data_IF_860462264221
#
_entry.id   IF_860462264221
#
_cell.length_a   1.000
_cell.length_b   1.000
_cell.length_c   1.000
_cell.angle_alpha   90.00
_cell.angle_beta   90.00
_cell.angle_gamma   90.00
#
_symmetry.space_group_name_H-M   'P 1'
#
loop_
_entity.id
_entity.type
_entity.pdbx_description
1 polymer ?
#
# COMPACT_ATOMS: atom_id res chain seq x y z
N UNK A 1 14.06 -18.81 26.47
CA UNK A 1 13.63 -17.35 26.70
C UNK A 1 12.08 -17.08 26.60
N UNK A 2 11.61 -16.69 27.87
CA UNK A 2 10.31 -16.63 28.01
C UNK A 2 9.37 -15.53 26.66
N UNK A 3 9.97 -14.71 26.20
CA UNK A 3 9.74 -13.77 24.83
C UNK A 3 9.17 -14.35 23.86
N UNK A 4 7.81 -14.46 23.23
CA UNK A 4 7.05 -14.63 22.51
C UNK A 4 7.99 -14.38 20.68
N UNK A 5 9.04 -13.28 20.85
CA UNK A 5 10.03 -12.46 19.97
C UNK A 5 10.58 -13.66 19.04
N UNK A 6 11.73 -14.89 19.53
CA UNK A 6 12.07 -15.85 18.76
C UNK A 6 11.39 -16.73 17.99
N UNK A 7 9.79 -17.04 18.70
CA UNK A 7 9.06 -18.12 17.68
C UNK A 7 8.33 -17.11 16.52
N UNK A 8 7.94 -16.17 16.77
CA UNK A 8 7.37 -14.89 15.84
C UNK A 8 8.32 -14.91 14.89
N UNK A 9 9.44 -14.22 14.98
CA UNK A 9 10.70 -14.44 13.92
C UNK A 9 10.81 -15.88 12.82
N UNK A 10 10.97 -16.66 13.88
CA UNK A 10 10.98 -18.01 12.97
C UNK A 10 9.49 -18.00 12.47
N UNK A 11 8.38 -18.29 12.96
CA UNK A 11 7.10 -18.39 11.62
C UNK A 11 7.21 -17.71 10.47
N UNK A 12 7.60 -16.35 10.69
CA UNK A 12 8.20 -15.02 9.68
C UNK A 12 9.07 -15.28 8.47
N UNK A 13 9.64 -16.77 8.88
CA UNK A 13 11.02 -17.36 8.26
C UNK A 13 10.63 -18.69 7.52
N UNK A 14 9.36 -18.90 8.00
CA UNK A 14 8.53 -20.22 7.72
C UNK A 14 8.63 -21.48 8.13
N UNK A 15 9.01 -21.25 9.93
CA UNK A 15 9.02 -22.24 10.23
C UNK A 15 7.34 -22.79 11.04
N UNK A 16 7.02 -24.23 10.67
CA UNK A 16 5.72 -24.77 10.75
C UNK A 16 5.43 -25.14 11.63
N UNK A 17 6.45 -25.73 12.52
CA UNK A 17 6.10 -26.52 14.00
C UNK A 17 7.30 -25.75 14.81
N UNK A 18 6.74 -25.82 16.24
CA UNK A 18 7.36 -24.74 17.38
C UNK A 18 6.94 -25.80 18.55
N UNK A 19 8.14 -26.00 19.07
CA UNK A 19 7.97 -26.58 20.30
C UNK A 19 9.03 -25.66 21.76
N UNK A 20 8.47 -25.83 22.49
CA UNK A 20 9.12 -24.80 23.57
C UNK A 20 8.20 -25.71 25.35
N UNK A 21 8.99 -25.60 26.28
CA UNK A 21 9.01 -26.17 27.49
C UNK A 21 7.56 -25.29 27.63
N UNK A 22 6.85 -26.53 28.37
CA UNK A 22 5.35 -25.82 29.43
C UNK A 22 5.59 -25.82 30.92
N UNK A 23 4.89 -25.28 31.53
CA UNK A 23 4.97 -24.83 32.97
C UNK A 23 3.52 -25.17 33.36
N UNK A 24 2.89 -24.67 34.43
CA UNK A 24 2.15 -24.81 35.12
C UNK A 24 1.98 -22.92 36.25
N UNK A 25 3.08 -23.15 36.56
CA UNK A 25 3.92 -22.44 37.33
C UNK A 25 5.18 -22.28 37.48
N UNK A 26 5.93 -20.85 37.04
CA UNK A 26 6.94 -20.63 37.01
C UNK A 26 7.68 -20.79 38.53
N UNK A 27 7.15 -20.67 39.75
CA UNK A 27 7.32 -20.99 41.06
C UNK A 27 7.73 -22.55 41.29
N UNK A 28 7.58 -24.00 40.54
CA UNK A 28 7.94 -24.72 40.66
C UNK A 28 9.15 -24.85 41.18
N UNK A 29 9.39 -26.10 41.87
CA UNK A 29 11.01 -26.36 42.20
C UNK A 29 11.37 -27.42 41.25
N UNK A 30 12.18 -27.03 40.37
CA UNK A 30 12.83 -28.28 38.95
C UNK A 30 13.67 -27.71 38.13
N UNK A 31 14.41 -28.10 36.99
CA UNK A 31 15.31 -27.83 36.07
C UNK A 31 14.68 -26.91 35.01
N UNK A 32 13.35 -26.91 34.44
CA UNK A 32 12.81 -26.05 33.55
C UNK A 32 12.12 -25.22 33.82
N UNK A 33 11.04 -25.11 35.00
CA UNK A 33 10.22 -24.54 35.17
C UNK A 33 10.45 -22.82 35.54
N UNK A 34 11.79 -22.34 35.65
CA UNK A 34 11.82 -21.17 35.51
C UNK A 34 11.80 -20.62 34.47
N UNK A 35 11.97 -21.06 33.37
CA UNK A 35 12.04 -20.55 32.34
C UNK A 35 11.03 -20.99 30.98
N UNK A 36 10.22 -22.33 31.31
CA UNK A 36 9.49 -22.64 30.79
C UNK A 36 8.43 -21.55 30.53
N UNK A 37 7.70 -21.59 29.39
CA UNK A 37 6.31 -20.76 29.39
C UNK A 37 5.26 -21.03 30.03
N UNK A 38 4.26 -20.20 30.93
CA UNK A 38 3.54 -20.68 31.69
C UNK A 38 2.16 -20.25 30.94
N UNK A 39 0.75 -20.74 31.39
CA UNK A 39 -0.39 -20.84 30.63
C UNK A 39 -0.48 -19.46 29.89
N UNK A 40 -0.67 -18.14 30.44
CA UNK A 40 -0.40 -17.04 29.98
C UNK A 40 0.54 -16.31 28.80
N UNK A 41 1.62 -16.73 29.02
CA UNK A 41 2.86 -16.41 28.02
C UNK A 41 2.55 -17.40 27.51
N UNK A 42 2.38 -18.87 26.90
CA UNK A 42 1.81 -19.39 25.73
C UNK A 42 0.76 -18.94 24.88
N UNK A 43 -0.25 -18.17 25.92
CA UNK A 43 -1.63 -18.11 25.15
C UNK A 43 -1.53 -16.80 24.28
N UNK A 44 -0.25 -15.78 25.23
CA UNK A 44 0.05 -14.72 24.17
C UNK A 44 1.26 -14.80 23.23
N UNK A 45 1.90 -15.93 23.41
CA UNK A 45 2.60 -16.64 21.98
C UNK A 45 2.03 -17.08 21.02
N UNK A 46 0.83 -17.65 21.09
CA UNK A 46 -0.13 -17.94 20.11
C UNK A 46 -0.67 -16.65 19.32
N UNK A 47 -1.25 -15.94 20.14
CA UNK A 47 -1.65 -14.74 19.54
C UNK A 47 -0.74 -14.33 18.92
N UNK A 48 0.44 -13.76 19.21
CA UNK A 48 1.49 -12.70 18.32
C UNK A 48 1.83 -13.88 17.11
N UNK A 49 2.03 -14.89 16.70
CA UNK A 49 1.99 -15.81 16.12
C UNK A 49 0.87 -15.75 14.89
N UNK A 50 -0.54 -15.38 15.46
CA UNK A 50 -1.78 -15.89 14.74
C UNK A 50 -1.94 -14.28 13.68
N UNK A 51 -1.53 -13.23 14.45
CA UNK A 51 -1.42 -12.13 14.30
C UNK A 51 -0.43 -12.04 13.22
N UNK A 52 0.83 -12.26 13.12
CA UNK A 52 1.69 -12.20 11.92
C UNK A 52 1.21 -13.31 11.22
N UNK A 53 0.58 -14.27 11.02
CA UNK A 53 0.26 -14.82 10.00
C UNK A 53 -0.87 -14.68 8.99
N UNK A 54 -1.96 -13.89 9.50
CA UNK A 54 -2.50 -12.58 9.17
C UNK A 54 -1.95 -11.12 8.17
N UNK A 55 -1.17 -10.97 8.74
CA UNK A 55 -0.06 -10.04 8.45
C UNK A 55 0.57 -9.90 7.56
N UNK A 56 1.23 -11.56 7.21
CA UNK A 56 1.97 -11.75 6.10
C UNK A 56 1.11 -12.15 4.64
N UNK A 57 -0.28 -12.03 5.03
CA UNK A 57 -1.03 -11.72 3.85
C UNK A 57 -0.52 -12.74 2.49
N UNK A 58 -0.72 -12.44 1.42
CA UNK A 58 -0.16 -13.25 0.38
C UNK A 58 0.58 -12.29 -0.46
N UNK A 59 1.68 -12.74 -1.15
CA UNK A 59 2.53 -12.83 -1.86
C UNK A 59 2.54 -11.85 -3.67
N UNK A 60 1.38 -12.12 -3.83
CA UNK A 60 0.32 -11.65 -5.13
C UNK A 60 0.40 -10.34 -4.35
N UNK A 61 0.82 -9.11 -5.19
CA UNK A 61 0.66 -8.16 -5.77
C UNK A 61 -0.52 -7.60 -6.25
N UNK A 62 -1.58 -6.85 -5.44
CA UNK A 62 -3.12 -6.61 -6.52
C UNK A 62 -3.41 -5.77 -5.58
N UNK A 63 -4.20 -5.13 -6.01
CA UNK A 63 -5.38 -3.55 -5.72
C UNK A 63 -6.34 -4.89 -4.94
N UNK A 64 -6.19 -4.42 -3.63
CA UNK A 64 -7.08 -4.97 -2.87
C UNK A 64 -8.89 -4.08 -3.07
N UNK A 65 -9.40 -5.24 -2.42
CA UNK A 65 -11.36 -4.28 -2.92
C UNK A 65 -11.70 -3.28 -2.18
N UNK A 66 -11.47 -3.11 -1.01
CA UNK A 66 -11.31 -1.59 0.52
C UNK A 66 -10.40 -0.95 -0.86
N UNK A 67 -9.43 -0.88 -1.46
CA UNK A 67 -8.65 0.04 -2.27
C UNK A 67 -9.22 0.55 -3.53
N UNK A 68 -9.76 -0.16 -4.39
CA UNK A 68 -10.45 0.32 -5.53
C UNK A 68 -11.43 1.15 -5.85
N UNK A 69 -12.07 1.95 -4.57
CA UNK A 69 -12.23 3.52 -4.55
C UNK A 69 -11.22 4.30 -4.78
N UNK A 70 -10.34 3.99 -3.55
CA UNK A 70 -9.55 5.19 -3.46
C UNK A 70 -8.08 4.73 -4.16
N UNK A 71 -7.67 3.95 -4.97
CA UNK A 71 -7.30 4.48 -5.84
C UNK A 71 -7.18 5.18 -7.39
N UNK A 72 -8.22 5.93 -7.70
CA UNK A 72 -8.80 6.91 -8.49
C UNK A 72 -8.49 8.05 -7.48
N UNK A 73 -8.82 8.08 -6.51
CA UNK A 73 -9.00 9.22 -5.66
C UNK A 73 -7.59 9.74 -5.13
N UNK A 74 -6.50 8.59 -5.32
CA UNK A 74 -5.09 9.10 -4.31
C UNK A 74 -3.94 9.40 -5.66
N UNK A 75 -4.66 9.20 -6.78
CA UNK A 75 -4.25 9.17 -7.79
C UNK A 75 -3.56 10.56 -8.74
N UNK A 76 -3.38 11.08 -9.55
CA UNK A 76 -2.97 12.20 -10.02
C UNK A 76 -3.11 11.91 -11.53
N UNK A 77 -3.54 12.87 -12.00
CA UNK A 77 -4.15 13.18 -13.26
C UNK A 77 -3.55 14.34 -13.70
N UNK A 78 -3.34 14.70 -15.16
CA UNK A 78 -2.82 16.01 -15.99
C UNK A 78 -4.27 16.82 -16.18
N UNK A 79 -4.17 18.25 -15.96
CA UNK A 79 -5.11 19.33 -15.41
C UNK A 79 -4.36 20.66 -16.25
N UNK A 80 -5.22 21.52 -16.53
CA UNK A 80 -4.68 22.73 -17.29
C UNK A 80 -4.35 23.55 -16.10
N UNK A 81 -2.89 24.02 -16.23
CA UNK A 81 -2.85 25.25 -15.10
C UNK A 81 -3.29 26.66 -15.28
N UNK A 82 -3.55 26.44 -16.60
CA UNK A 82 -4.20 28.04 -16.98
C UNK A 82 -5.25 27.65 -18.17
N UNK A 83 -6.02 28.86 -18.92
CA UNK A 83 -6.57 28.81 -19.89
C UNK A 83 -5.95 28.33 -20.65
N UNK A 84 -6.51 26.98 -21.56
CA UNK A 84 -5.45 26.67 -22.91
C UNK A 84 -6.59 27.13 -24.33
N UNK A 85 -6.11 27.69 -25.31
CA UNK A 85 -6.64 27.83 -26.76
C UNK A 85 -7.01 26.79 -27.92
N UNK A 86 -7.76 26.65 -28.20
CA UNK A 86 -7.54 25.57 -28.99
C UNK A 86 -6.28 25.76 -30.42
N UNK A 87 -5.66 25.02 -30.45
CA UNK A 87 -4.97 25.11 -31.53
C UNK A 87 -3.10 25.64 -30.69
N UNK A 88 -3.45 26.14 -29.28
CA UNK A 88 -1.89 26.53 -28.88
C UNK A 88 -1.13 25.03 -28.43
N UNK A 89 -0.02 25.08 -28.65
CA UNK A 89 0.82 23.79 -28.31
C UNK A 89 1.10 23.65 -27.07
N UNK A 90 0.72 22.23 -26.01
CA UNK A 90 0.92 22.26 -24.80
C UNK A 90 2.75 22.60 -24.53
N UNK A 91 2.69 23.13 -23.68
CA UNK A 91 3.92 23.42 -23.14
C UNK A 91 4.01 22.46 -21.50
N UNK A 92 4.99 22.68 -20.92
CA UNK A 92 5.16 21.83 -19.62
C UNK A 92 4.45 22.58 -18.29
N UNK A 93 4.53 24.27 -18.52
CA UNK A 93 3.72 25.37 -17.79
C UNK A 93 2.39 25.06 -17.79
N UNK A 94 1.90 24.97 -18.59
CA UNK A 94 0.72 24.41 -18.93
C UNK A 94 -0.14 23.78 -18.67
N UNK A 95 0.25 22.66 -17.95
CA UNK A 95 -0.16 21.41 -17.32
C UNK A 95 0.15 21.08 -15.43
N UNK A 96 -0.55 20.77 -14.97
CA UNK A 96 -0.39 20.59 -13.26
C UNK A 96 -0.63 19.02 -13.05
N UNK A 97 -0.19 18.48 -12.60
CA UNK A 97 -0.35 16.74 -11.94
C UNK A 97 -0.89 16.59 -10.79
N UNK A 98 -2.27 16.96 -10.74
CA UNK A 98 -3.28 16.85 -9.51
C UNK A 98 -4.10 16.07 -9.23
N UNK A 99 -4.23 15.81 -7.93
CA UNK A 99 -5.28 14.86 -7.45
C UNK A 99 -6.84 15.54 -7.42
N UNK A 100 -8.27 14.73 -7.52
CA UNK A 100 -8.35 13.91 -7.66
C UNK A 100 -7.96 13.12 -9.13
N UNK A 101 -7.52 11.64 -9.08
CA UNK A 101 -7.64 11.68 -10.98
C UNK A 101 -9.32 11.11 -11.42
N UNK A 102 -9.38 11.36 -13.02
CA UNK A 102 -10.51 11.37 -13.14
C UNK A 102 -10.66 9.91 -14.14
N UNK A 103 -11.80 8.95 -14.30
CA UNK A 103 -11.62 8.24 -15.08
C UNK A 103 -11.59 8.69 -16.96
N UNK A 104 -10.36 8.34 -17.51
CA UNK A 104 -9.91 8.35 -18.76
C UNK A 104 -9.35 9.71 -18.78
N UNK A 105 -9.17 10.91 -17.80
CA UNK A 105 -7.71 11.67 -17.63
C UNK A 105 -6.25 10.78 -17.86
N UNK A 106 -5.64 12.04 -18.71
CA UNK A 106 -4.06 11.49 -18.84
C UNK A 106 -3.56 11.57 -17.26
N UNK A 107 -2.61 10.42 -16.81
CA UNK A 107 -2.24 10.58 -15.81
C UNK A 107 -0.69 11.26 -16.07
N UNK A 108 -0.14 11.37 -14.83
CA UNK A 108 1.32 11.85 -14.40
C UNK A 108 2.71 11.26 -15.50
N UNK A 109 2.18 10.24 -15.31
CA UNK A 109 3.45 9.89 -16.56
C UNK A 109 2.74 9.91 -18.00
N UNK A 110 1.96 10.20 -18.17
CA UNK A 110 1.89 10.53 -19.81
C UNK A 110 2.48 11.92 -20.21
N UNK A 111 2.50 12.90 -19.34
CA UNK A 111 3.08 14.02 -19.01
C UNK A 111 3.97 14.45 -20.60
N UNK A 112 4.95 13.44 -20.78
CA UNK A 112 6.04 13.68 -21.90
C UNK A 112 4.97 13.27 -23.42
N UNK A 113 4.52 12.67 -23.29
CA UNK A 113 3.54 12.56 -24.43
C UNK A 113 2.69 13.49 -25.02
N UNK A 114 2.44 14.52 -23.88
CA UNK A 114 1.17 16.14 -24.35
C UNK A 114 2.19 16.72 -24.33
N UNK A 115 3.20 17.33 -23.73
CA UNK A 115 4.18 18.37 -24.36
C UNK A 115 4.47 18.61 -25.21
N UNK A 116 3.92 19.58 -26.68
CA UNK A 116 4.37 19.45 -28.00
C UNK A 116 2.92 18.96 -28.93
N UNK A 117 1.92 18.44 -28.01
CA UNK A 117 0.63 18.64 -28.99
C UNK A 117 0.23 19.47 -29.42
N UNK A 118 -0.58 19.73 -30.14
CA UNK A 118 -2.00 20.62 -29.64
C UNK A 118 -3.13 20.57 -29.24
N UNK A 119 -3.43 21.24 -28.49
CA UNK A 119 -5.37 21.25 -28.02
C UNK A 119 -6.24 21.28 -29.72
N UNK A 120 -6.98 20.26 -29.23
CA UNK A 120 -7.95 20.59 -30.23
C UNK A 120 -9.15 21.38 -30.13
N UNK A 121 -9.44 21.97 -28.90
CA UNK A 121 -10.43 22.24 -28.07
C UNK A 121 -10.24 23.50 -26.95
N UNK A 122 -10.92 24.60 -26.50
CA UNK A 122 -10.71 25.32 -25.55
C UNK A 122 -10.93 24.73 -24.17
N UNK A 123 -9.71 24.80 -23.69
CA UNK A 123 -9.77 23.98 -22.10
C UNK A 123 -9.81 25.31 -21.09
N UNK A 124 -10.70 25.02 -20.11
CA UNK A 124 -10.60 25.99 -18.80
C UNK A 124 -9.43 25.61 -17.89
N UNK A 125 -9.22 26.59 -17.06
CA UNK A 125 -7.92 26.21 -16.07
C UNK A 125 -8.98 25.48 -15.21
N UNK A 126 -7.86 24.26 -14.45
CA UNK A 126 -8.30 22.95 -13.64
C UNK A 126 -9.24 21.95 -14.54
N UNK A 127 -9.10 21.87 -15.86
CA UNK A 127 -9.50 20.82 -16.91
C UNK A 127 -9.05 19.98 -16.53
N UNK A 128 -9.26 18.29 -16.45
CA UNK A 128 -8.53 17.26 -16.89
C UNK A 128 -8.17 17.05 -18.13
N UNK A 129 -6.64 16.42 -18.65
CA UNK A 129 -6.30 16.48 -20.13
C UNK A 129 -6.77 15.31 -20.33
N UNK A 130 -7.59 14.79 -21.92
CA UNK A 130 -7.70 13.54 -21.94
C UNK A 130 -6.83 13.49 -23.42
N UNK A 131 -6.93 12.04 -23.59
CA UNK A 131 -6.42 11.59 -24.96
C UNK A 131 -7.23 12.45 -26.31
N UNK A 132 -8.60 12.78 -26.41
CA UNK A 132 -9.28 13.20 -27.20
C UNK A 132 -9.50 14.23 -27.14
N UNK A 133 -8.12 15.37 -26.19
CA UNK A 133 -8.28 16.82 -26.48
C UNK A 133 -6.55 17.07 -27.02
N UNK A 134 -6.41 16.39 -27.68
CA UNK A 134 -5.24 16.24 -28.29
C UNK A 134 -5.05 16.21 -30.07
N UNK A 135 -4.20 16.77 -30.32
CA UNK A 135 -4.58 16.87 -31.85
C UNK A 135 -3.21 15.46 -32.24
#
# INVERSE_FOLDING_TARGET
TQSAAPVVGAVAMGARVIERHFTDSNEREGPDHKFALNPDNWAHMVAKVRILERALGSAEKRVADNEKETRMLQRRCLRAARDIKAGETFTEDMLEVLRPAVQGALMAWDLPGVVGKQAKTDMPFGKEIRRDDLA
#
